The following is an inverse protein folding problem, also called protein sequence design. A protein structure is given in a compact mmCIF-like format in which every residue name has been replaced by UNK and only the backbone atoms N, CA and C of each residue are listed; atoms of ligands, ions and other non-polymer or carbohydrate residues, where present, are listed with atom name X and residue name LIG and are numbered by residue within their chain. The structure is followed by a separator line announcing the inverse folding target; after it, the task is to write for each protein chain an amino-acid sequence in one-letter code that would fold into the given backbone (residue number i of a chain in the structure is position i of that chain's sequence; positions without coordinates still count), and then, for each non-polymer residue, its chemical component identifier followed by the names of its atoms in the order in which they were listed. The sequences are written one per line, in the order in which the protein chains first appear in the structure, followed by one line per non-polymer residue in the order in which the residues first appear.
data_IF_881522606247
#
_entry.id   IF_881522606247
#
_cell.length_a   1.000
_cell.length_b   1.000
_cell.length_c   1.000
_cell.angle_alpha   90.00
_cell.angle_beta   90.00
_cell.angle_gamma   90.00
#
_symmetry.space_group_name_H-M   'P 1'
#
loop_
_entity.id
_entity.type
_entity.pdbx_description
1 polymer ?
#
# COMPACT_ATOMS: atom_id res chain seq x y z
N UNK A 1 -13.63 2.20 -2.70
CA UNK A 1 -12.17 1.64 -2.98
C UNK A 1 -12.42 0.32 -3.91
N UNK A 2 -12.58 0.51 -5.48
CA UNK A 2 -12.46 -0.75 -6.02
C UNK A 2 -11.13 -1.31 -6.42
N UNK A 3 -10.72 -2.26 -5.48
CA UNK A 3 -9.43 -2.83 -5.43
C UNK A 3 -9.81 -4.45 -5.82
N UNK A 4 -9.58 -5.13 -6.83
CA UNK A 4 -9.81 -6.39 -7.02
C UNK A 4 -9.63 -7.20 -5.88
N UNK A 5 -10.89 -7.87 -5.74
CA UNK A 5 -10.84 -8.59 -4.82
C UNK A 5 -9.98 -10.11 -4.86
N UNK A 6 -9.36 -10.25 -5.65
CA UNK A 6 -8.47 -11.27 -5.73
C UNK A 6 -6.78 -10.97 -4.86
N UNK A 7 -6.94 -10.05 -5.12
CA UNK A 7 -5.40 -8.97 -4.63
C UNK A 7 -5.58 -9.06 -3.08
N UNK A 8 -6.56 -8.85 -2.47
CA UNK A 8 -7.32 -8.80 -1.40
C UNK A 8 -6.93 -10.31 -0.76
N UNK A 9 -7.25 -11.34 -1.46
CA UNK A 9 -6.80 -12.49 -0.83
C UNK A 9 -5.56 -12.93 -1.00
N UNK A 10 -5.27 -12.80 -2.06
CA UNK A 10 -3.82 -13.30 -2.24
C UNK A 10 -2.65 -12.91 -1.00
N UNK A 11 -2.98 -11.21 -0.85
CA UNK A 11 -2.01 -10.49 0.10
C UNK A 11 -2.78 -10.25 1.67
N UNK A 12 -2.84 -10.76 2.43
CA UNK A 12 -3.42 -10.95 3.56
C UNK A 12 -3.06 -9.32 4.26
N UNK A 13 -1.81 -8.66 3.71
CA UNK A 13 -1.75 -7.38 4.56
C UNK A 13 -2.87 -6.22 3.36
N UNK A 14 -3.28 -6.53 2.92
CA UNK A 14 -4.23 -5.67 1.94
C UNK A 14 -5.58 -6.05 2.08
N UNK A 15 -5.74 -7.32 2.91
CA UNK A 15 -7.31 -7.84 2.95
C UNK A 15 -7.28 -8.35 4.70
N UNK A 16 -7.23 -9.17 5.32
CA UNK A 16 -7.69 -9.42 6.93
C UNK A 16 -6.99 -8.27 7.77
N UNK A 17 -5.25 -8.06 7.26
CA UNK A 17 -4.45 -7.48 8.17
C UNK A 17 -4.31 -5.97 7.96
N UNK A 18 -5.23 -5.69 7.17
CA UNK A 18 -5.14 -4.49 6.84
C UNK A 18 -6.23 -3.53 7.77
N UNK A 19 -5.19 -2.17 8.43
CA UNK A 19 -6.22 -1.01 9.17
C UNK A 19 -6.00 0.11 8.21
N UNK A 20 -5.68 0.23 6.58
CA UNK A 20 -5.63 1.69 6.60
C UNK A 20 -5.96 0.92 5.16
N UNK A 21 -6.51 1.34 4.16
CA UNK A 21 -6.05 1.57 2.59
C UNK A 21 -6.23 2.56 1.79
N UNK A 22 -5.65 3.40 1.58
CA UNK A 22 -5.79 4.92 0.84
C UNK A 22 -5.34 4.65 -0.67
N UNK A 23 -5.55 5.75 -1.13
CA UNK A 23 -5.15 6.07 -2.92
C UNK A 23 -3.47 6.31 -2.19
N UNK A 24 -2.69 6.95 -3.35
CA UNK A 24 -1.51 7.11 -3.04
C UNK A 24 -1.34 8.30 -4.47
N UNK A 25 -0.20 9.63 -4.45
CA UNK A 25 0.34 9.68 -6.08
C UNK A 25 -1.02 10.17 -6.89
N UNK A 26 -1.19 10.37 -8.19
CA UNK A 26 -1.90 11.12 -8.69
C UNK A 26 -3.33 11.10 -8.55
N UNK A 27 -4.04 10.15 -7.81
CA UNK A 27 -5.84 10.05 -7.33
C UNK A 27 -5.56 11.03 -6.03
N UNK A 28 -4.70 10.72 -5.62
CA UNK A 28 -4.35 11.59 -4.27
C UNK A 28 -4.39 12.74 -4.32
N UNK A 29 -3.58 13.73 -5.45
CA UNK A 29 -3.34 14.61 -5.73
C UNK A 29 -4.29 15.47 -6.45
N UNK A 30 -5.00 14.79 -7.27
CA UNK A 30 -6.34 14.66 -8.23
C UNK A 30 -5.43 15.29 -9.73
N UNK A 31 -4.74 14.46 -9.56
CA UNK A 31 -4.03 15.04 -10.91
C UNK A 31 -3.59 13.31 -12.03
N UNK A 32 -5.14 12.81 -11.89
CA UNK A 32 -5.18 11.74 -11.87
C UNK A 32 -6.03 11.87 -13.67
N UNK A 33 -4.77 11.16 -14.95
CA UNK A 33 -5.90 11.11 -16.12
C UNK A 33 -6.49 9.87 -16.49
N UNK A 34 -7.91 9.89 -16.71
CA UNK A 34 -8.30 8.69 -16.95
C UNK A 34 -7.84 7.68 -18.15
N UNK A 35 -8.11 6.45 -18.01
CA UNK A 35 -7.12 6.03 -19.42
C UNK A 35 -8.41 5.84 -20.62
N UNK A 36 -9.66 6.92 -20.59
CA UNK A 36 -10.12 7.34 -21.83
C UNK A 36 -9.84 8.10 -22.39
N UNK A 37 -8.66 8.37 -22.06
CA UNK A 37 -7.73 9.55 -22.95
C UNK A 37 -6.76 8.99 -23.51
N UNK A 38 -5.93 8.95 -24.94
CA UNK A 38 -5.16 8.31 -25.79
C UNK A 38 -3.92 8.43 -24.88
N UNK A 39 -3.83 9.54 -24.49
CA UNK A 39 -2.28 9.79 -23.11
C UNK A 39 -1.92 9.19 -21.90
N UNK A 40 -3.10 8.63 -21.79
CA UNK A 40 -3.16 8.31 -20.19
C UNK A 40 -2.07 7.04 -20.12
N UNK A 41 -0.98 7.25 -19.17
CA UNK A 41 -0.27 6.36 -18.49
C UNK A 41 -0.29 6.06 -16.82
N UNK A 42 -1.41 6.74 -16.68
CA UNK A 42 -1.15 6.71 -14.93
C UNK A 42 -1.31 5.34 -14.37
N UNK A 43 -0.59 4.95 -13.92
CA UNK A 43 -0.80 3.84 -12.76
C UNK A 43 -1.65 3.89 -11.58
N UNK A 44 -2.38 3.01 -11.24
CA UNK A 44 -3.59 3.46 -9.56
C UNK A 44 -2.61 3.11 -8.47
N UNK A 45 -1.79 3.90 -7.87
CA UNK A 45 -1.06 4.16 -6.86
C UNK A 45 -2.13 3.89 -5.55
N UNK A 46 -2.04 2.90 -4.92
CA UNK A 46 -2.28 2.34 -3.58
C UNK A 46 -1.60 2.35 -2.53
N UNK A 47 -1.60 2.97 -1.22
CA UNK A 47 -0.73 2.81 -0.14
C UNK A 47 -1.80 1.84 0.89
N UNK A 48 -1.40 0.67 1.71
CA UNK A 48 -1.62 0.03 2.78
C UNK A 48 -0.90 -0.03 3.90
N UNK A 49 -1.30 -0.18 5.04
CA UNK A 49 -1.06 -0.15 6.20
C UNK A 49 -1.77 -1.55 6.98
N UNK A 50 -0.68 -2.20 7.27
CA UNK A 50 -1.36 -3.74 7.96
C UNK A 50 -0.63 -4.18 9.49
N UNK A 51 -1.61 -5.03 10.24
CA UNK A 51 -0.73 -5.17 11.56
C UNK A 51 -0.69 -7.00 11.26
N UNK A 52 0.31 -7.46 10.86
CA UNK A 52 0.46 -8.50 10.96
C UNK A 52 0.31 -9.52 12.32
N UNK A 53 -0.12 -10.91 12.48
CA UNK A 53 -0.08 -11.51 13.68
C UNK A 53 0.83 -11.69 14.54
N UNK A 54 0.87 -12.03 15.54
CA UNK A 54 1.84 -11.93 17.00
C UNK A 54 3.03 -12.12 16.30
N UNK A 55 2.72 -13.71 15.77
CA UNK A 55 4.50 -14.30 15.26
C UNK A 55 5.46 -13.62 14.51
N UNK A 56 4.89 -12.00 13.81
CA UNK A 56 5.65 -11.37 12.84
C UNK A 56 6.66 -10.23 13.98
N UNK A 57 6.27 -10.21 15.15
CA UNK A 57 6.60 -9.47 16.57
C UNK A 57 7.61 -10.08 17.11
N UNK A 58 7.57 -11.62 17.60
CA UNK A 58 7.95 -12.40 18.29
C UNK A 58 9.44 -12.96 17.75
N UNK A 59 9.72 -11.88 16.78
CA UNK A 59 11.06 -12.57 15.69
C UNK A 59 10.76 -13.69 15.53
N UNK A 60 9.70 -14.63 14.82
CA UNK A 60 9.85 -15.83 14.01
C UNK A 60 9.33 -15.74 12.50
N UNK A 61 9.16 -14.59 12.28
CA UNK A 61 8.65 -14.23 10.93
C UNK A 61 9.18 -13.15 10.51
N UNK A 62 9.28 -11.96 9.54
CA UNK A 62 9.21 -10.76 9.71
C UNK A 62 8.07 -10.40 7.97
N UNK A 63 7.49 -9.53 7.61
CA UNK A 63 6.72 -9.19 7.28
C UNK A 63 7.48 -8.42 6.01
N UNK A 64 7.22 -8.60 4.57
CA UNK A 64 7.74 -8.16 3.45
C UNK A 64 9.37 -8.35 3.57
N UNK A 65 9.93 -7.32 2.90
CA UNK A 65 11.70 -6.22 3.10
C UNK A 65 11.07 -5.37 3.93
N UNK A 66 11.58 -5.65 4.94
CA UNK A 66 11.82 -4.60 6.51
C UNK A 66 10.86 -3.71 6.64
N UNK A 67 9.27 -4.63 7.03
CA UNK A 67 7.86 -4.46 7.32
C UNK A 67 7.28 -3.72 6.00
N UNK A 68 8.26 -3.91 4.79
CA UNK A 68 7.31 -3.30 3.69
C UNK A 68 6.89 -3.90 2.40
N UNK A 69 5.77 -4.27 2.08
CA UNK A 69 5.97 -5.16 0.71
C UNK A 69 5.34 -4.44 -0.52
N UNK A 70 5.49 -4.57 -1.54
CA UNK A 70 5.19 -4.02 -2.79
C UNK A 70 4.37 -4.99 -3.64
N UNK A 71 3.33 -4.72 -4.58
CA UNK A 71 3.21 -5.37 -5.17
C UNK A 71 2.59 -4.68 -6.78
N UNK A 72 3.00 -4.98 -8.01
CA UNK A 72 2.47 -4.63 -8.76
C UNK A 72 1.75 -5.30 -9.92
N UNK A 73 0.72 -5.53 -10.46
CA UNK A 73 -0.14 -5.88 -10.53
C UNK A 73 -0.99 -4.77 -11.61
N UNK A 74 -1.38 -5.32 -12.91
CA UNK A 74 -1.35 -4.29 -14.46
C UNK A 74 -1.64 -2.94 -13.95
N UNK A 75 -2.28 -2.29 -13.82
CA UNK A 75 -2.14 -0.61 -13.53
C UNK A 75 -2.43 -0.19 -11.90
N UNK A 76 -2.38 -1.51 -11.04
CA UNK A 76 -2.47 -1.57 -9.68
C UNK A 76 -0.76 -1.29 -9.23
N UNK A 77 0.16 -0.19 -8.48
CA UNK A 77 0.91 0.24 -7.75
C UNK A 77 0.86 0.04 -6.36
N UNK A 78 0.96 -1.17 -5.57
CA UNK A 78 0.51 -1.25 -4.18
C UNK A 78 1.83 -1.10 -3.43
N UNK A 79 2.03 -0.46 -2.37
CA UNK A 79 2.77 -0.55 -1.23
C UNK A 79 1.96 -0.47 0.14
N UNK A 80 2.63 -1.84 1.03
CA UNK A 80 1.81 -2.73 1.98
C UNK A 80 3.03 -2.15 3.61
N UNK A 81 2.51 -1.44 4.08
CA UNK A 81 3.84 -0.96 5.23
C UNK A 81 2.82 -1.70 6.31
N UNK A 82 3.64 -2.29 6.74
CA UNK A 82 3.46 -2.88 8.54
C UNK A 82 3.53 -1.70 9.56
N UNK A 83 2.94 -1.54 10.71
CA UNK A 83 2.51 -0.62 11.26
C UNK A 83 4.07 0.01 11.75
N UNK A 84 4.87 -1.10 12.54
CA UNK A 84 5.67 -0.55 13.15
C UNK A 84 6.70 0.00 12.35
N UNK A 85 7.23 -0.64 10.64
CA UNK A 85 7.57 0.50 9.50
C UNK A 85 6.70 2.10 9.36
N UNK A 86 5.46 1.78 9.04
CA UNK A 86 5.00 2.99 8.99
C UNK A 86 5.42 4.15 10.07
N UNK A 87 4.91 3.72 11.22
CA UNK A 87 5.20 4.75 12.49
C UNK A 87 6.61 5.57 12.63
N UNK A 88 7.72 4.35 12.16
CA UNK A 88 9.24 4.79 12.26
C UNK A 88 9.05 6.05 10.82
N UNK A 89 8.44 5.66 9.46
CA UNK A 89 8.34 6.27 8.60
C UNK A 89 7.92 7.82 8.72
N UNK A 90 6.66 7.99 9.65
CA UNK A 90 6.00 8.73 9.89
C UNK A 90 6.97 9.67 10.98
N UNK A 91 7.61 9.58 12.13
CA UNK A 91 7.98 9.73 12.77
C UNK A 91 9.65 10.76 12.42
N UNK A 92 9.76 10.08 11.22
CA UNK A 92 10.55 10.60 10.45
C UNK A 92 10.41 11.80 9.73
N UNK A 93 9.23 12.19 9.50
CA UNK A 93 8.87 13.03 8.39
C UNK A 93 8.91 12.72 6.81
N UNK A 94 8.78 10.77 6.75
CA UNK A 94 8.93 10.38 5.23
C UNK A 94 7.98 10.95 4.42
N UNK A 95 8.26 11.85 3.32
CA UNK A 95 7.18 12.54 2.40
C UNK A 95 6.40 11.02 1.85
N UNK A 96 6.78 9.54 1.58
CA UNK A 96 5.80 8.87 1.00
C UNK A 96 5.21 8.69 1.69
N UNK A 97 4.92 8.74 3.59
CA UNK A 97 3.93 8.59 4.05
C UNK A 97 3.07 9.58 4.43
N UNK A 98 3.68 11.22 4.65
CA UNK A 98 3.01 11.90 4.64
C UNK A 98 2.32 12.62 3.19
N UNK A 99 3.01 12.89 2.17
CA UNK A 99 2.07 13.11 1.23
C UNK A 99 1.20 11.77 0.32
N UNK A 100 0.27 11.52 1.25
CA UNK A 100 -1.41 10.23 1.06
C UNK A 100 -2.12 11.70 0.91
#
# INVERSE_FOLDING_TARGET
MSLPLQLKVENKGLGDWSILTTYRGSIAHGLYVPQSDPNSIDDKDIMAVCVPPPEYYIGLKQYGSRGTKEIKQDEWDIVIYEMKKFMGMLENGNPNVLGM
#
